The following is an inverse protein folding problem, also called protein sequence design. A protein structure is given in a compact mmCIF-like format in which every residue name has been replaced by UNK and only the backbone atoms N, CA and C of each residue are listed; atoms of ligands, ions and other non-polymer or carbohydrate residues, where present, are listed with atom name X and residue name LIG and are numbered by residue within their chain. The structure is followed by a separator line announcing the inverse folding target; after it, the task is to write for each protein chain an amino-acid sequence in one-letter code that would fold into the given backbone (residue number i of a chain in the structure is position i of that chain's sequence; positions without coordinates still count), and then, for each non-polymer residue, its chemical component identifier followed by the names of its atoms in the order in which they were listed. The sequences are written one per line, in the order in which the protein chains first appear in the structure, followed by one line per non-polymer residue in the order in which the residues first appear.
data_IF_058186209437
#
_entry.id   IF_058186209437
#
_cell.length_a   1.000
_cell.length_b   1.000
_cell.length_c   1.000
_cell.angle_alpha   90.00
_cell.angle_beta   90.00
_cell.angle_gamma   90.00
#
_symmetry.space_group_name_H-M   'P 1'
#
loop_
_entity.id
_entity.type
_entity.pdbx_description
1 polymer ?
#
# COMPACT_ATOMS: atom_id res chain seq x y z
N UNK A 1 6.26 28.51 15.81
CA UNK A 1 4.91 28.00 15.51
C UNK A 1 4.34 28.62 14.78
N UNK A 2 3.61 28.50 13.51
CA UNK A 2 2.77 29.25 12.32
C UNK A 2 1.04 29.59 13.80
N UNK A 3 0.98 30.81 14.00
CA UNK A 3 -0.01 30.41 14.84
C UNK A 3 -1.29 30.28 13.62
N UNK A 4 -2.29 29.97 14.40
CA UNK A 4 -3.38 29.11 14.20
C UNK A 4 -4.36 30.42 13.96
N UNK A 5 -4.61 30.52 12.85
CA UNK A 5 -5.29 31.74 12.82
C UNK A 5 -6.27 32.73 11.99
N UNK A 6 -6.75 31.15 11.08
CA UNK A 6 -7.73 31.83 10.40
C UNK A 6 -8.20 30.75 9.83
N UNK A 7 -9.60 30.73 9.23
CA UNK A 7 -9.70 29.27 8.77
C UNK A 7 -9.79 28.78 7.45
N UNK A 8 -8.67 29.06 7.26
CA UNK A 8 -7.83 29.01 5.71
C UNK A 8 -6.02 28.35 6.14
N UNK A 9 -5.89 27.81 7.10
CA UNK A 9 -4.55 27.36 7.46
C UNK A 9 -3.95 26.55 6.82
N UNK A 10 -5.49 25.40 6.55
CA UNK A 10 -4.63 24.23 5.69
C UNK A 10 -4.12 24.57 4.66
N UNK A 11 -4.75 25.57 4.06
CA UNK A 11 -4.65 25.82 2.86
C UNK A 11 -3.20 26.50 2.29
N UNK A 12 -3.16 27.69 3.59
CA UNK A 12 -2.22 28.42 3.55
C UNK A 12 -0.26 27.45 3.94
N UNK A 13 -0.99 26.54 4.61
CA UNK A 13 0.74 25.92 5.04
C UNK A 13 0.64 24.58 4.67
N UNK A 14 -0.46 24.30 3.77
CA UNK A 14 0.04 22.67 3.04
C UNK A 14 -0.39 21.90 3.60
N UNK A 15 -1.22 21.98 5.18
CA UNK A 15 -1.69 21.00 6.04
C UNK A 15 -3.01 21.19 6.42
N UNK A 16 -4.07 19.79 6.82
CA UNK A 16 -5.18 19.50 6.71
C UNK A 16 -5.63 19.42 8.64
N UNK A 17 -6.60 20.09 8.88
CA UNK A 17 -7.08 19.70 10.60
C UNK A 17 -8.40 18.26 9.99
N UNK A 18 -7.97 17.93 11.42
CA UNK A 18 -8.68 16.10 11.33
C UNK A 18 -9.94 16.41 11.60
N UNK A 19 -11.16 16.63 10.91
CA UNK A 19 -12.52 17.05 11.29
C UNK A 19 -12.98 16.52 12.50
N UNK A 20 -12.04 15.55 13.47
CA UNK A 20 -12.85 15.09 14.96
C UNK A 20 -11.88 15.21 15.84
N UNK A 21 -10.35 15.90 15.51
CA UNK A 21 -9.56 15.85 16.11
C UNK A 21 -8.83 17.26 16.47
N UNK A 22 -9.56 18.24 16.32
CA UNK A 22 -8.61 20.05 15.82
C UNK A 22 -7.42 20.05 16.60
N UNK A 23 -7.20 19.47 16.82
CA UNK A 23 -5.45 19.45 17.62
C UNK A 23 -4.58 18.38 16.76
N UNK A 24 -4.96 17.82 15.66
CA UNK A 24 -4.21 16.86 15.01
C UNK A 24 -4.66 17.44 13.62
N UNK A 25 -3.06 18.11 12.94
CA UNK A 25 -2.51 18.59 11.69
C UNK A 25 -2.38 17.55 10.82
N UNK A 26 -2.82 17.54 9.72
CA UNK A 26 -2.29 16.88 8.66
C UNK A 26 -1.26 17.23 7.37
N UNK A 27 -0.11 16.82 6.84
CA UNK A 27 0.59 17.48 5.73
C UNK A 27 0.57 16.52 4.66
N UNK A 28 -0.35 16.78 3.88
CA UNK A 28 -0.15 16.33 2.89
C UNK A 28 1.11 15.45 1.95
N UNK A 29 1.66 16.68 1.85
CA UNK A 29 3.00 16.48 1.03
C UNK A 29 4.05 15.59 1.53
N UNK A 30 4.37 15.72 3.02
CA UNK A 30 4.74 14.90 3.84
C UNK A 30 4.44 13.39 4.46
N UNK A 31 2.81 13.09 4.11
CA UNK A 31 2.56 12.27 4.33
C UNK A 31 2.29 12.13 6.15
N UNK A 32 2.51 13.70 7.14
CA UNK A 32 2.59 13.31 8.69
C UNK A 32 1.70 13.92 9.24
N UNK A 33 1.35 13.24 10.31
CA UNK A 33 0.57 13.70 11.18
C UNK A 33 1.31 14.47 12.46
N UNK A 34 0.84 15.19 13.05
CA UNK A 34 1.25 16.05 13.83
C UNK A 34 0.60 16.96 15.01
N UNK A 35 1.24 17.41 15.86
CA UNK A 35 -0.22 18.09 17.17
C UNK A 35 -0.05 19.35 17.22
N UNK A 36 -1.33 19.76 17.19
CA UNK A 36 -0.91 21.20 16.49
C UNK A 36 -0.63 22.07 17.88
N UNK A 37 -0.75 21.83 19.03
CA UNK A 37 -0.34 22.41 20.41
C UNK A 37 1.10 22.42 20.48
N UNK A 38 2.02 21.47 20.14
CA UNK A 38 3.29 21.53 20.66
C UNK A 38 4.44 21.08 19.11
N UNK A 39 4.05 20.63 17.89
CA UNK A 39 3.98 20.17 16.55
C UNK A 39 5.14 18.86 17.10
N UNK A 40 4.68 17.91 17.75
CA UNK A 40 5.18 17.00 17.83
C UNK A 40 4.54 15.86 16.83
N UNK A 41 5.58 15.25 16.03
CA UNK A 41 5.29 14.26 14.92
C UNK A 41 4.35 13.14 15.30
N UNK A 42 3.55 12.66 14.93
CA UNK A 42 2.82 11.67 15.23
C UNK A 42 3.45 10.42 14.26
N UNK A 43 3.83 9.08 14.55
CA UNK A 43 4.32 7.74 13.75
C UNK A 43 2.62 7.22 13.28
N UNK A 44 2.73 7.25 12.06
CA UNK A 44 2.03 6.23 11.25
C UNK A 44 1.58 4.77 11.75
N UNK A 45 1.03 3.97 11.66
CA UNK A 45 1.00 2.66 12.26
C UNK A 45 1.64 2.06 10.32
N UNK A 46 1.38 2.41 9.38
CA UNK A 46 1.93 2.07 8.50
C UNK A 46 4.07 2.05 8.36
N UNK A 47 3.72 3.44 8.86
CA UNK A 47 5.45 3.77 8.84
C UNK A 47 6.02 3.13 9.67
N UNK A 48 5.48 2.56 11.25
CA UNK A 48 6.08 2.02 12.25
C UNK A 48 6.27 0.50 11.68
N UNK A 49 4.94 -0.09 10.97
CA UNK A 49 5.35 -1.43 10.26
C UNK A 49 6.26 -1.87 9.08
N UNK A 50 6.90 -0.39 8.49
CA UNK A 50 8.05 -0.31 7.10
C UNK A 50 9.07 -0.58 7.91
N UNK A 51 9.11 0.00 9.08
CA UNK A 51 10.59 -0.09 10.19
C UNK A 51 10.68 -1.68 10.64
N UNK A 52 9.84 -2.08 10.33
CA UNK A 52 10.08 -4.28 10.98
C UNK A 52 10.01 -4.78 8.97
N UNK A 53 9.73 -4.11 8.14
CA UNK A 53 9.49 -4.82 6.56
C UNK A 53 10.48 -4.75 5.98
N UNK A 54 11.22 -5.56 4.95
CA UNK A 54 11.75 -5.01 4.44
C UNK A 54 11.29 -4.59 2.76
N UNK A 55 11.65 -3.58 1.97
CA UNK A 55 10.87 -3.36 1.19
C UNK A 55 10.73 -4.18 -0.01
N UNK A 56 9.68 -4.19 -0.72
CA UNK A 56 9.34 -5.42 -2.21
C UNK A 56 10.41 -5.19 -3.39
N UNK A 57 11.03 -6.08 -3.52
CA UNK A 57 12.15 -5.24 -4.61
C UNK A 57 11.23 -5.89 -5.53
N UNK A 58 10.85 -5.37 -6.48
CA UNK A 58 9.99 -5.46 -7.79
C UNK A 58 10.75 -6.02 -8.80
N UNK A 59 11.93 -4.87 -8.70
CA UNK A 59 12.94 -5.36 -10.09
C UNK A 59 13.33 -6.69 -9.82
N UNK A 60 14.13 -7.94 -8.41
CA UNK A 60 14.27 -8.71 -8.43
C UNK A 60 13.34 -9.31 -8.80
N UNK A 61 11.89 -9.69 -7.95
CA UNK A 61 10.97 -10.48 -8.88
C UNK A 61 10.11 -10.41 -10.25
N UNK A 62 10.65 -8.78 -10.56
CA UNK A 62 10.15 -9.48 -12.12
C UNK A 62 11.20 -9.84 -13.13
N UNK A 63 12.49 -9.76 -12.63
CA UNK A 63 13.63 -10.45 -13.41
C UNK A 63 13.59 -12.01 -12.72
N UNK A 64 13.02 -12.68 -11.73
CA UNK A 64 12.94 -13.70 -11.72
C UNK A 64 11.47 -14.47 -12.34
N UNK A 65 10.51 -14.00 -12.45
CA UNK A 65 9.68 -14.12 -13.48
C UNK A 65 9.48 -14.49 -14.85
N UNK A 66 10.15 -13.03 -15.08
CA UNK A 66 10.80 -13.10 -16.83
C UNK A 66 11.76 -14.38 -16.69
N UNK A 67 12.30 -14.78 -16.22
CA UNK A 67 13.61 -16.16 -16.30
C UNK A 67 12.92 -17.21 -16.02
N UNK A 68 11.59 -17.57 -15.58
CA UNK A 68 10.70 -18.38 -15.02
C UNK A 68 9.99 -18.63 -16.52
N UNK A 69 9.57 -17.41 -16.81
CA UNK A 69 9.03 -17.67 -18.20
C UNK A 69 9.51 -18.05 -19.47
N UNK A 70 10.66 -17.27 -19.86
CA UNK A 70 11.99 -17.48 -21.23
C UNK A 70 12.55 -19.22 -20.58
N UNK A 71 12.86 -19.55 -19.51
CA UNK A 71 13.81 -20.88 -19.38
C UNK A 71 12.28 -22.17 -18.82
N UNK A 72 11.14 -21.77 -18.73
CA UNK A 72 10.45 -23.17 -18.44
C UNK A 72 10.67 -23.81 -17.62
N UNK A 73 10.86 -25.26 -17.77
CA UNK A 73 11.39 -26.65 -17.06
C UNK A 73 13.30 -26.11 -16.79
N UNK A 74 13.75 -25.56 -17.12
CA UNK A 74 15.14 -25.18 -17.46
C UNK A 74 15.47 -23.91 -16.02
N UNK A 75 14.57 -23.53 -15.55
CA UNK A 75 14.33 -22.41 -14.95
C UNK A 75 14.96 -22.91 -13.10
N UNK A 76 15.19 -24.16 -13.31
CA UNK A 76 15.63 -24.96 -11.57
C UNK A 76 16.80 -24.57 -11.16
N UNK A 77 17.65 -24.22 -11.75
CA UNK A 77 19.24 -24.31 -11.14
C UNK A 77 19.25 -23.12 -11.14
N UNK A 78 18.51 -21.74 -11.99
CA UNK A 78 18.46 -20.87 -11.80
C UNK A 78 17.44 -19.97 -10.50
N UNK A 79 16.85 -20.39 -10.56
CA UNK A 79 15.37 -20.42 -9.32
C UNK A 79 16.43 -20.72 -7.48
N UNK A 80 17.01 -21.79 -7.34
CA UNK A 80 17.94 -21.92 -6.72
C UNK A 80 18.97 -20.84 -6.30
N UNK A 81 19.73 -20.74 -7.04
CA UNK A 81 20.70 -19.21 -6.77
C UNK A 81 19.90 -18.42 -6.48
N UNK A 82 18.92 -17.90 -7.54
CA UNK A 82 18.10 -16.58 -6.99
C UNK A 82 17.57 -16.51 -5.78
N UNK A 83 16.68 -17.65 -5.45
CA UNK A 83 16.13 -17.51 -4.00
C UNK A 83 16.84 -17.50 -2.86
N UNK A 84 18.29 -17.96 -2.94
CA UNK A 84 19.44 -18.37 -1.99
C UNK A 84 19.95 -16.91 -1.72
N UNK A 85 20.65 -16.01 -2.79
CA UNK A 85 21.10 -14.80 -2.61
C UNK A 85 20.19 -13.91 -2.79
N UNK A 86 18.72 -14.14 -3.00
CA UNK A 86 17.81 -12.76 -3.40
C UNK A 86 18.67 -11.19 -4.17
N UNK A 87 18.93 -11.48 -5.14
CA UNK A 87 20.40 -10.36 -5.73
C UNK A 87 20.31 -10.91 -7.22
N UNK A 88 19.58 -10.15 -8.52
CA UNK A 88 19.44 -10.00 -9.77
C UNK A 88 21.59 -10.21 -9.99
N UNK A 89 21.51 -10.67 -10.96
CA UNK A 89 23.12 -10.56 -11.88
C UNK A 89 22.70 -10.60 -13.36
N UNK A 90 23.44 -9.60 -13.79
CA UNK A 90 23.25 -9.34 -15.85
C UNK A 90 24.13 -10.89 -16.17
N UNK A 91 24.45 -11.53 -15.23
CA UNK A 91 25.48 -12.50 -15.44
C UNK A 91 24.87 -13.84 -16.05
N UNK A 92 24.18 -13.74 -15.35
CA UNK A 92 22.82 -15.09 -15.47
C UNK A 92 22.47 -15.11 -16.81
N UNK A 93 22.50 -13.68 -17.37
CA UNK A 93 21.60 -13.69 -18.62
C UNK A 93 22.63 -14.78 -19.82
N UNK A 94 23.86 -14.52 -19.70
CA UNK A 94 24.73 -15.30 -20.32
C UNK A 94 24.78 -16.40 -20.06
N UNK A 95 25.21 -16.77 -18.54
CA UNK A 95 25.05 -18.16 -18.11
C UNK A 95 23.89 -19.43 -18.45
N UNK A 96 23.18 -18.37 -18.62
CA UNK A 96 21.49 -19.58 -19.07
C UNK A 96 20.89 -19.41 -20.37
N UNK A 97 21.95 -18.70 -21.04
CA UNK A 97 21.49 -18.36 -22.14
C UNK A 97 20.71 -17.78 -22.93
N UNK A 98 20.15 -16.86 -21.79
CA UNK A 98 18.62 -15.87 -22.03
C UNK A 98 19.07 -14.84 -23.27
N UNK A 99 18.04 -14.61 -23.88
CA UNK A 99 17.97 -13.00 -25.38
C UNK A 99 17.85 -12.33 -24.27
N UNK A 100 18.79 -10.97 -24.08
CA UNK A 100 18.30 -9.67 -23.63
C UNK A 100 17.49 -9.22 -23.70
N UNK A 101 16.98 -9.15 -24.67
CA UNK A 101 15.86 -8.22 -25.87
C UNK A 101 14.76 -9.04 -24.98
N UNK A 102 14.17 -10.55 -25.27
CA UNK A 102 13.53 -10.96 -24.59
C UNK A 102 13.18 -10.85 -23.51
N UNK A 103 14.38 -10.96 -22.36
CA UNK A 103 14.07 -10.52 -21.21
C UNK A 103 13.84 -9.86 -20.45
N UNK A 104 14.05 -7.81 -21.21
CA UNK A 104 14.41 -6.76 -20.84
C UNK A 104 12.74 -6.71 -21.26
N UNK A 105 11.86 -6.84 -22.64
CA UNK A 105 10.59 -6.56 -22.82
C UNK A 105 10.03 -7.60 -21.77
N UNK A 106 10.16 -8.79 -21.33
CA UNK A 106 9.08 -9.62 -20.48
C UNK A 106 8.95 -9.13 -18.90
N UNK A 107 10.57 -8.61 -18.62
CA UNK A 107 11.11 -8.17 -17.15
C UNK A 107 9.62 -6.47 -16.92
N UNK A 108 9.79 -5.79 -18.12
CA UNK A 108 9.18 -4.49 -18.41
C UNK A 108 7.56 -4.41 -18.22
N UNK A 109 7.09 -6.13 -18.95
CA UNK A 109 5.46 -6.26 -18.83
C UNK A 109 5.09 -6.79 -17.53
N UNK A 110 6.15 -7.27 -16.70
CA UNK A 110 5.85 -7.53 -15.27
C UNK A 110 5.65 -6.60 -14.35
N UNK A 111 6.79 -5.89 -14.88
CA UNK A 111 7.08 -4.62 -13.74
C UNK A 111 5.63 -3.59 -13.91
N UNK A 112 5.12 -3.36 -15.23
CA UNK A 112 3.67 -2.33 -15.25
C UNK A 112 3.02 -3.03 -15.31
N UNK A 113 2.41 -4.60 -15.10
CA UNK A 113 1.12 -5.48 -14.94
C UNK A 113 1.68 -5.14 -13.05
N UNK A 114 2.82 -4.87 -12.47
CA UNK A 114 2.87 -4.61 -10.98
C UNK A 114 2.19 -3.00 -10.59
N UNK A 115 2.84 -2.67 -11.60
CA UNK A 115 2.39 -0.77 -10.97
C UNK A 115 1.04 -0.71 -11.35
N UNK A 116 0.06 -1.76 -12.11
CA UNK A 116 -1.31 -1.98 -12.44
C UNK A 116 -1.81 -1.92 -11.29
N UNK A 117 -1.57 -3.10 -10.73
CA UNK A 117 -1.83 -3.72 -9.58
C UNK A 117 -2.12 -2.80 -8.29
N UNK A 118 -0.66 -2.09 -7.90
CA UNK A 118 -0.66 -1.45 -6.91
C UNK A 118 -1.52 -0.31 -7.00
N UNK A 119 -2.07 0.20 -8.23
CA UNK A 119 -2.76 1.39 -7.96
C UNK A 119 -3.93 1.26 -7.99
N UNK A 120 -4.20 0.26 -8.75
CA UNK A 120 -5.71 -1.04 -8.35
C UNK A 120 -6.04 -1.18 -6.87
N UNK A 121 -5.10 -1.46 -6.05
CA UNK A 121 -5.23 -1.82 -4.88
C UNK A 121 -5.05 -0.98 -3.60
N UNK A 122 -4.44 0.16 -4.20
CA UNK A 122 -4.44 1.39 -3.66
C UNK A 122 -5.76 2.29 -3.46
N UNK A 123 -6.28 2.39 -4.87
CA UNK A 123 -7.43 3.45 -5.19
C UNK A 123 -8.92 2.05 -4.48
N UNK A 124 -8.67 0.84 -4.57
CA UNK A 124 -9.63 -0.10 -3.60
C UNK A 124 -9.62 -0.19 -2.21
N UNK A 125 -8.15 0.67 -1.77
CA UNK A 125 -7.58 0.74 -0.24
C UNK A 125 -8.04 2.07 0.32
N UNK A 126 -8.32 2.96 -0.41
CA UNK A 126 -8.81 4.37 -0.14
C UNK A 126 -10.27 4.48 -0.24
N UNK A 127 -10.85 3.75 -1.22
CA UNK A 127 -12.45 3.61 -1.07
C UNK A 127 -13.15 2.79 0.01
N UNK A 128 -12.19 1.61 0.56
CA UNK A 128 -12.54 1.46 1.66
C UNK A 128 -12.38 1.99 3.14
N UNK A 129 -11.07 2.57 2.94
CA UNK A 129 -10.69 3.97 4.24
C UNK A 129 -11.88 4.87 4.38
N UNK A 130 -12.29 5.30 3.21
CA UNK A 130 -13.49 6.75 3.46
C UNK A 130 -14.71 6.04 3.71
N UNK A 131 -14.82 5.07 3.80
CA UNK A 131 -16.37 4.23 3.79
C UNK A 131 -16.33 3.98 5.31
N UNK A 132 -15.15 3.57 5.65
CA UNK A 132 -14.92 2.67 7.05
C UNK A 132 -15.00 3.88 7.99
N UNK A 133 -14.79 5.22 7.83
CA UNK A 133 -14.22 6.46 8.12
C UNK A 133 -15.69 7.00 8.38
N UNK A 134 -15.98 7.21 7.00
CA UNK A 134 -17.71 7.63 7.04
C UNK A 134 -18.71 6.77 8.19
N UNK A 135 -18.31 5.80 8.31
CA UNK A 135 -19.40 4.88 9.16
C UNK A 135 -18.96 5.34 10.41
N UNK A 136 -17.50 5.64 11.35
CA UNK A 136 -17.25 5.73 12.13
C UNK A 136 -17.81 7.28 12.74
N UNK A 137 -18.35 8.21 11.68
CA UNK A 137 -18.49 9.06 11.96
C UNK A 137 -20.15 9.43 11.68
N UNK A 138 -20.78 8.72 10.80
CA UNK A 138 -21.97 8.84 11.12
C UNK A 138 -22.44 8.30 11.99
N UNK A 139 -23.35 8.70 13.31
CA UNK A 139 -23.75 8.52 14.08
C UNK A 139 -24.87 7.53 14.03
N UNK A 140 -25.61 7.67 12.59
CA UNK A 140 -27.00 6.64 12.18
C UNK A 140 -26.42 5.33 12.04
N UNK A 141 -27.33 4.25 12.31
CA UNK A 141 -26.81 2.79 11.93
C UNK A 141 -27.06 2.67 10.78
N UNK A 142 -26.23 2.37 10.07
CA UNK A 142 -26.45 2.52 8.47
C UNK A 142 -25.03 0.74 8.38
N UNK A 143 -26.13 -0.15 7.95
CA UNK A 143 -25.33 -1.40 7.72
C UNK A 143 -24.57 -1.15 6.37
N UNK A 144 -23.25 -1.14 6.66
CA UNK A 144 -22.43 -1.73 5.19
C UNK A 144 -22.78 -2.85 4.95
N UNK A 145 -23.42 -2.84 4.19
CA UNK A 145 -23.64 -4.36 3.19
C UNK A 145 -22.71 -4.39 2.11
N UNK A 146 -21.57 -5.45 2.13
CA UNK A 146 -20.71 -6.11 1.28
C UNK A 146 -20.13 -5.84 0.36
N UNK A 147 -18.78 -5.28 1.21
CA UNK A 147 -17.55 -5.30 0.66
C UNK A 147 -17.01 -6.16 -0.47
N UNK A 148 -16.13 -6.35 -1.02
CA UNK A 148 -15.58 -6.86 -2.26
C UNK A 148 -14.72 -7.64 -1.03
N UNK A 149 -14.83 -9.27 -0.80
CA UNK A 149 -14.15 -9.71 -0.19
C UNK A 149 -14.70 -10.13 1.19
N UNK A 150 -15.93 -10.17 1.16
CA UNK A 150 -17.20 -10.89 2.29
C UNK A 150 -17.31 -10.14 3.91
N UNK A 151 -16.36 -8.89 4.08
CA UNK A 151 -16.34 -8.27 5.31
C UNK A 151 -17.50 -7.86 5.74
N UNK A 152 -18.52 -7.85 6.16
CA UNK A 152 -19.82 -7.38 7.09
C UNK A 152 -19.51 -6.66 8.30
N UNK A 153 -19.69 -5.11 8.32
CA UNK A 153 -20.07 -4.91 9.85
C UNK A 153 -21.10 -3.94 10.29
N UNK A 154 -21.39 -4.64 11.26
CA UNK A 154 -22.53 -3.88 12.06
C UNK A 154 -21.99 -3.24 13.33
N UNK A 155 -22.48 -1.94 13.35
CA UNK A 155 -22.78 -1.37 14.68
C UNK A 155 -23.91 -1.52 14.97
N UNK A 156 -23.92 -1.26 16.23
CA UNK A 156 -25.26 -1.14 17.04
C UNK A 156 -25.29 -0.63 18.46
N UNK A 157 -25.75 0.53 18.64
CA UNK A 157 -25.95 1.08 19.93
C UNK A 157 -24.04 1.48 20.39
N UNK A 158 -23.51 1.86 19.17
CA UNK A 158 -21.78 1.88 19.87
C UNK A 158 -20.58 0.88 19.88
N UNK A 159 -21.51 -0.47 19.71
CA UNK A 159 -21.03 -1.46 19.50
C UNK A 159 -20.45 -2.06 18.84
N UNK A 160 -19.24 -2.31 18.29
CA UNK A 160 -18.53 -3.36 16.70
C UNK A 160 -18.78 -4.26 17.02
N UNK A 161 -19.15 -4.56 15.67
CA UNK A 161 -19.32 -6.25 15.46
C UNK A 161 -19.02 -6.60 13.91
N UNK A 162 -17.51 -7.45 13.56
CA UNK A 162 -17.38 -7.38 12.66
C UNK A 162 -17.38 -8.90 12.26
N UNK A 163 -18.56 -9.37 11.48
CA UNK A 163 -18.81 -10.06 10.85
C UNK A 163 -18.03 -10.76 9.61
N UNK A 164 -17.11 -12.03 10.17
CA UNK A 164 -16.30 -12.43 9.13
C UNK A 164 -17.76 -13.44 7.98
N UNK A 165 -17.87 -13.27 7.00
CA UNK A 165 -18.57 -14.24 6.39
C UNK A 165 -17.64 -14.81 4.82
N UNK A 166 -17.39 -15.79 5.20
CA UNK A 166 -16.41 -16.37 4.48
C UNK A 166 -17.17 -16.94 3.21
N UNK A 167 -17.38 -16.09 1.50
CA UNK A 167 -17.95 -16.24 0.35
C UNK A 167 -17.33 -17.68 0.28
N UNK A 168 -18.22 -18.59 -0.18
CA UNK A 168 -17.93 -20.20 -1.04
C UNK A 168 -17.79 -19.35 -2.38
#
# INVERSE_FOLDING_TARGET
MPKLGDGNFGTKFGYQIDKKNDKVGFDDATHTYFDLEDGSKYISVTTLIHNYTQPYDAQFWASYKACEFLLGNDFYDLKKKLLANKVWKDSYLKDYSIDKKQFTLKRDEILESYKIKNREACDRGTKIHETLENLFYDKDEKHIRKYAGGWNFTIKNGDYKLNVERGI
#
